data_IF_216264895728
#
_entry.id   IF_216264895728
#
_cell.length_a   1.000
_cell.length_b   1.000
_cell.length_c   1.000
_cell.angle_alpha   90.00
_cell.angle_beta   90.00
_cell.angle_gamma   90.00
#
_symmetry.space_group_name_H-M   'P 1'
#
loop_
_entity.id
_entity.type
_entity.pdbx_description
1 polymer ?
#
# COMPACT_ATOMS: atom_id res chain seq x y z
N UNK A 1 24.18 -19.87 -10.68
CA UNK A 1 23.31 -20.87 -9.85
C UNK A 1 22.12 -20.09 -9.16
N UNK A 2 21.27 -19.85 -10.20
CA UNK A 2 19.94 -19.42 -9.53
C UNK A 2 19.47 -20.50 -8.25
N UNK A 3 19.23 -19.87 -7.54
CA UNK A 3 18.46 -20.15 -6.12
C UNK A 3 17.25 -20.56 -6.89
N UNK A 4 16.25 -21.48 -7.49
CA UNK A 4 14.92 -21.94 -7.89
C UNK A 4 14.28 -22.09 -6.48
N UNK A 5 14.03 -20.98 -5.52
CA UNK A 5 13.24 -21.13 -4.29
C UNK A 5 12.13 -21.19 -4.75
N UNK A 6 11.12 -22.49 -4.74
CA UNK A 6 10.50 -22.98 -4.83
C UNK A 6 8.87 -21.82 -3.90
N UNK A 7 8.54 -20.81 -3.77
CA UNK A 7 8.24 -19.52 -3.05
C UNK A 7 7.76 -20.60 -1.62
N UNK A 8 7.77 -19.49 -1.05
CA UNK A 8 7.30 -20.14 0.55
C UNK A 8 5.97 -20.37 1.15
N UNK A 9 5.43 -21.07 0.51
CA UNK A 9 4.15 -21.32 0.37
C UNK A 9 3.04 -21.42 1.94
N UNK A 10 4.10 -21.89 2.86
CA UNK A 10 3.71 -22.12 3.96
C UNK A 10 3.94 -20.82 4.58
N UNK A 11 5.01 -20.24 4.43
CA UNK A 11 4.97 -18.35 4.91
C UNK A 11 3.70 -17.96 4.28
N UNK A 12 3.47 -17.79 2.71
CA UNK A 12 2.41 -17.36 2.21
C UNK A 12 0.87 -17.58 2.90
N UNK A 13 0.68 -18.80 3.12
CA UNK A 13 -0.67 -19.29 3.86
C UNK A 13 -0.38 -18.70 5.68
N UNK A 14 0.55 -18.69 6.05
CA UNK A 14 0.67 -17.91 7.55
C UNK A 14 0.47 -16.03 7.40
N UNK A 15 0.68 -15.80 6.33
CA UNK A 15 0.65 -14.37 6.23
C UNK A 15 -0.92 -13.85 5.98
N UNK A 16 -1.62 -15.08 5.09
CA UNK A 16 -2.65 -15.12 4.71
C UNK A 16 -3.90 -15.11 6.19
N UNK A 17 -3.17 -16.49 6.71
CA UNK A 17 -4.21 -16.67 7.65
C UNK A 17 -3.81 -15.68 8.72
N UNK A 18 -3.34 -14.67 8.91
CA UNK A 18 -2.53 -13.46 9.97
C UNK A 18 -3.22 -12.48 9.42
N UNK A 19 -3.58 -11.83 8.60
CA UNK A 19 -4.58 -11.37 7.69
C UNK A 19 -6.10 -11.46 8.08
N UNK A 20 -6.07 -12.08 8.13
CA UNK A 20 -8.02 -13.24 8.23
C UNK A 20 -7.91 -12.83 9.11
N UNK A 21 -6.98 -13.09 10.65
CA UNK A 21 -6.89 -13.25 12.14
C UNK A 21 -7.04 -11.83 12.80
N UNK A 22 -6.25 -10.63 11.77
CA UNK A 22 -6.44 -9.26 12.10
C UNK A 22 -8.05 -8.81 11.51
N UNK A 23 -8.56 -9.49 10.68
CA UNK A 23 -9.76 -8.55 9.91
C UNK A 23 -11.11 -9.07 10.64
N UNK A 24 -11.13 -10.19 11.28
CA UNK A 24 -11.87 -10.81 12.49
C UNK A 24 -11.71 -10.61 13.93
N UNK A 25 -10.35 -10.28 14.27
CA UNK A 25 -10.66 -9.71 15.61
C UNK A 25 -9.71 -8.68 16.47
N UNK A 26 -9.26 -8.09 15.28
CA UNK A 26 -8.28 -6.78 15.31
C UNK A 26 -6.76 -7.11 16.19
N UNK A 27 -5.85 -6.14 16.23
CA UNK A 27 -4.65 -6.32 16.25
C UNK A 27 -4.43 -6.57 17.55
N UNK A 28 -5.35 -5.78 19.03
CA UNK A 28 -5.18 -6.40 20.27
C UNK A 28 -5.18 -7.62 20.47
N UNK A 29 -6.72 -8.34 19.73
CA UNK A 29 -6.72 -9.63 19.84
C UNK A 29 -5.75 -10.96 19.40
N UNK A 30 -5.32 -10.51 18.21
CA UNK A 30 -4.92 -11.42 17.11
C UNK A 30 -3.52 -11.85 18.32
N UNK A 31 -3.61 -13.36 18.13
CA UNK A 31 -2.65 -14.44 18.53
C UNK A 31 -2.06 -14.92 17.58
N UNK A 32 -0.79 -15.42 17.39
CA UNK A 32 0.03 -16.48 17.04
C UNK A 32 -0.66 -17.59 16.70
N UNK A 33 -1.02 -18.23 18.04
CA UNK A 33 -1.51 -19.82 18.02
C UNK A 33 -3.50 -19.44 16.98
N UNK A 34 -3.99 -18.70 17.22
CA UNK A 34 -5.11 -18.53 16.35
C UNK A 34 -4.17 -18.57 14.67
N UNK A 35 -3.39 -17.30 14.57
CA UNK A 35 -2.54 -17.82 12.79
C UNK A 35 -2.40 -19.31 12.72
N UNK A 36 -1.47 -19.85 13.44
CA UNK A 36 -1.20 -21.14 13.19
C UNK A 36 -2.44 -21.82 13.19
N UNK A 37 -3.61 -21.76 13.81
CA UNK A 37 -4.88 -22.89 13.55
C UNK A 37 -5.12 -22.45 12.12
N UNK A 38 -5.66 -21.33 11.81
CA UNK A 38 -5.78 -20.81 10.42
C UNK A 38 -5.11 -20.84 9.45
N UNK A 39 -3.95 -20.65 9.46
CA UNK A 39 -3.36 -21.34 8.65
C UNK A 39 -2.44 -22.85 8.49
N UNK A 40 -3.58 -23.76 9.69
CA UNK A 40 -3.18 -25.54 9.80
C UNK A 40 -1.81 -25.67 9.72
N UNK A 41 -0.95 -24.94 10.96
CA UNK A 41 0.37 -25.31 10.77
C UNK A 41 0.85 -25.60 12.05
N UNK A 42 1.88 -25.90 13.22
CA UNK A 42 2.00 -25.59 14.12
C UNK A 42 2.92 -24.23 14.58
N UNK A 43 2.67 -24.01 15.85
CA UNK A 43 2.93 -22.93 16.56
C UNK A 43 4.72 -22.33 16.41
N UNK A 44 5.59 -23.70 16.21
CA UNK A 44 7.16 -23.73 15.71
C UNK A 44 6.83 -23.48 14.60
N UNK A 45 6.43 -23.96 13.73
CA UNK A 45 6.26 -23.63 12.27
C UNK A 45 6.25 -21.99 11.81
N UNK A 46 5.49 -21.12 12.69
CA UNK A 46 5.65 -19.93 12.71
C UNK A 46 6.95 -18.92 13.22
N UNK A 47 6.68 -19.58 14.76
CA UNK A 47 7.81 -18.52 15.86
C UNK A 47 9.26 -19.07 14.94
N UNK A 48 9.60 -19.62 13.96
CA UNK A 48 10.79 -19.99 12.90
C UNK A 48 10.83 -19.33 12.18
N UNK A 49 9.55 -18.48 11.52
CA UNK A 49 8.94 -17.89 10.48
C UNK A 49 9.20 -15.83 10.48
N UNK A 50 8.67 -16.04 12.22
CA UNK A 50 8.37 -14.84 12.95
C UNK A 50 8.37 -14.81 14.21
N UNK A 51 9.63 -14.56 14.54
CA UNK A 51 9.73 -14.52 16.38
C UNK A 51 8.83 -13.55 17.15
N UNK A 52 8.52 -12.42 16.74
CA UNK A 52 7.55 -12.06 17.28
C UNK A 52 6.02 -11.73 16.64
N UNK A 53 5.07 -11.80 17.26
CA UNK A 53 3.92 -11.46 16.78
C UNK A 53 3.78 -9.70 16.12
N UNK A 54 4.44 -9.07 16.09
CA UNK A 54 4.00 -7.71 15.53
C UNK A 54 4.51 -8.31 14.22
N UNK A 55 5.80 -8.18 14.31
CA UNK A 55 6.67 -8.71 13.18
C UNK A 55 5.72 -9.39 12.12
N UNK A 56 5.23 -10.25 12.32
CA UNK A 56 4.17 -11.62 11.68
C UNK A 56 3.27 -10.40 11.00
N UNK A 57 2.56 -10.06 11.74
CA UNK A 57 1.12 -9.11 11.74
C UNK A 57 1.62 -8.15 10.98
N UNK A 58 2.75 -7.42 10.85
CA UNK A 58 3.23 -6.24 10.14
C UNK A 58 3.43 -6.60 8.69
N UNK A 59 4.29 -7.66 8.43
CA UNK A 59 4.76 -8.17 7.28
C UNK A 59 3.44 -9.00 6.66
N UNK A 60 2.34 -9.41 7.47
CA UNK A 60 0.83 -9.48 7.01
C UNK A 60 -0.15 -8.59 5.93
N UNK A 61 0.07 -7.37 6.74
CA UNK A 61 -0.14 -6.20 6.11
C UNK A 61 0.25 -5.86 5.14
N UNK A 62 1.74 -5.40 4.92
CA UNK A 62 2.28 -4.95 3.79
C UNK A 62 2.52 -6.02 3.08
N UNK A 63 2.21 -7.33 3.06
CA UNK A 63 2.26 -8.11 1.83
C UNK A 63 0.48 -7.75 1.16
N UNK A 64 -0.22 -7.64 2.15
CA UNK A 64 -1.62 -7.95 1.61
C UNK A 64 -1.74 -6.12 1.13
N UNK A 65 -1.21 -5.01 0.78
CA UNK A 65 -1.29 -3.76 0.53
C UNK A 65 -0.03 -3.79 -0.73
N UNK A 66 0.98 -4.52 -0.88
CA UNK A 66 1.80 -5.16 -1.95
C UNK A 66 0.69 -5.42 -3.17
N UNK A 67 -0.09 -6.57 -3.03
CA UNK A 67 -1.11 -7.48 -3.53
C UNK A 67 -1.98 -5.92 -4.17
N UNK A 68 -2.99 -5.50 -3.24
CA UNK A 68 -3.68 -4.33 -4.00
C UNK A 68 -2.58 -3.20 -4.20
N UNK A 69 -1.70 -2.86 -4.21
CA UNK A 69 -1.00 -1.70 -4.85
C UNK A 69 -0.35 -2.20 -6.11
N UNK A 70 -0.43 -3.75 -6.54
CA UNK A 70 0.00 -4.16 -7.62
C UNK A 70 -1.52 -3.90 -8.20
N UNK A 71 -2.62 -4.55 -8.23
CA UNK A 71 -3.87 -4.55 -8.81
C UNK A 71 -4.20 -3.14 -9.15
N UNK A 72 -4.09 -2.19 -8.55
CA UNK A 72 -4.40 -0.91 -8.76
C UNK A 72 -3.27 -0.19 -9.97
N UNK A 73 -1.95 -0.60 -9.98
CA UNK A 73 -1.15 -0.19 -11.22
C UNK A 73 -1.24 -0.95 -12.17
N UNK A 74 -1.73 -2.33 -11.91
CA UNK A 74 -1.92 -3.04 -13.29
C UNK A 74 -3.15 -2.47 -13.94
N UNK A 75 -4.50 -2.18 -13.38
CA UNK A 75 -5.47 -1.16 -13.71
C UNK A 75 -5.12 -0.23 -14.37
N UNK A 76 -4.21 0.77 -13.92
CA UNK A 76 -4.06 2.29 -14.31
C UNK A 76 -3.03 1.91 -15.38
N UNK A 77 -2.02 0.88 -16.25
CA UNK A 77 -1.55 0.58 -17.09
C UNK A 77 -2.20 0.53 -18.16
N UNK A 78 -3.59 0.11 -18.11
CA UNK A 78 -4.18 -0.11 -19.52
C UNK A 78 -5.42 0.64 -19.97
N UNK A 79 -4.62 2.22 -19.19
CA UNK A 79 -5.82 3.16 -20.04
C UNK A 79 -4.61 3.90 -20.49
N UNK A 80 -4.90 4.92 -21.30
CA UNK A 80 -4.63 5.26 -23.02
C UNK A 80 -3.39 6.08 -22.67
N UNK A 81 -3.51 6.98 -21.31
CA UNK A 81 -2.68 8.20 -21.50
C UNK A 81 -1.97 7.97 -19.83
N UNK A 82 -0.56 8.90 -19.94
CA UNK A 82 0.64 9.46 -18.39
C UNK A 82 -0.62 9.65 -17.65
N UNK A 83 -1.34 10.86 -18.13
CA UNK A 83 -2.53 11.82 -17.15
C UNK A 83 -3.39 10.60 -16.22
N UNK A 84 -4.12 10.00 -17.09
CA UNK A 84 -5.03 8.97 -16.69
C UNK A 84 -4.65 7.97 -15.98
N UNK A 85 -3.04 7.44 -16.28
CA UNK A 85 -2.50 6.32 -15.48
C UNK A 85 -1.92 7.08 -13.61
N UNK A 86 -1.31 8.25 -14.19
CA UNK A 86 -0.82 8.98 -12.79
C UNK A 86 -2.82 9.08 -11.86
N UNK A 87 -3.67 10.00 -12.63
CA UNK A 87 -4.35 9.86 -11.59
C UNK A 87 -5.39 8.85 -11.08
N UNK A 88 -5.28 7.79 -12.04
CA UNK A 88 -6.04 6.23 -11.60
C UNK A 88 -4.80 5.86 -10.30
N UNK A 89 -3.82 5.76 -10.70
CA UNK A 89 -2.31 5.28 -9.53
C UNK A 89 -2.79 5.85 -8.25
N UNK A 90 -2.81 7.06 -8.21
CA UNK A 90 -2.51 8.31 -7.13
C UNK A 90 -4.28 7.95 -6.26
N UNK A 91 -5.49 7.89 -6.72
CA UNK A 91 -6.68 7.69 -6.47
C UNK A 91 -7.10 6.20 -5.83
N UNK A 92 -6.60 5.52 -6.87
CA UNK A 92 -6.74 4.38 -6.41
C UNK A 92 -5.76 3.27 -5.24
N UNK A 93 -4.47 3.90 -5.03
CA UNK A 93 -3.47 4.12 -3.71
C UNK A 93 -4.22 4.53 -2.36
N UNK A 94 -4.45 5.65 -2.22
CA UNK A 94 -5.56 6.35 -1.64
C UNK A 94 -6.58 5.82 -1.13
N UNK A 95 -7.81 5.63 -2.39
CA UNK A 95 -8.67 4.56 -1.56
C UNK A 95 -8.75 3.85 -1.49
N UNK A 96 -8.26 2.89 -1.83
CA UNK A 96 -7.72 1.33 -1.55
C UNK A 96 -6.91 1.89 -0.01
N UNK A 97 -5.95 2.63 0.26
CA UNK A 97 -5.75 2.07 1.90
C UNK A 97 -6.65 2.54 2.74
N UNK A 98 -7.41 3.65 2.17
CA UNK A 98 -8.59 4.28 3.03
C UNK A 98 -9.82 3.60 3.67
N UNK A 99 -10.35 2.81 2.18
CA UNK A 99 -11.68 1.98 2.58
C UNK A 99 -11.29 0.45 2.93
N UNK A 100 -9.72 0.17 3.04
CA UNK A 100 -9.33 -1.30 3.16
C UNK A 100 -10.39 -1.34 5.04
N UNK A 101 -11.17 -2.55 5.01
CA UNK A 101 -12.03 -2.73 5.97
C UNK A 101 -10.76 -2.98 7.34
N UNK A 102 -9.31 -3.24 7.47
CA UNK A 102 -8.49 -3.33 9.00
C UNK A 102 -8.28 -2.01 9.10
N UNK A 103 -8.21 -0.92 8.00
CA UNK A 103 -7.38 0.61 8.31
C UNK A 103 -9.29 1.06 9.07
N UNK A 104 -9.81 1.48 8.30
CA UNK A 104 -11.01 1.44 8.58
C UNK A 104 -11.40 1.57 10.13
N UNK A 105 -11.64 0.28 10.22
CA UNK A 105 -11.73 -0.22 11.88
C UNK A 105 -10.24 0.37 12.64
N UNK A 106 -9.32 -0.18 12.60
CA UNK A 106 -8.20 -0.01 13.31
C UNK A 106 -7.98 1.43 13.65
N UNK A 107 -8.32 2.18 12.76
CA UNK A 107 -8.04 4.25 13.07
C UNK A 107 -9.23 4.75 14.32
N UNK A 108 -10.13 3.60 14.24
CA UNK A 108 -11.63 4.25 14.68
C UNK A 108 -11.36 3.52 15.78
N UNK A 109 -11.38 2.52 15.80
CA UNK A 109 -11.41 1.64 17.59
C UNK A 109 -9.77 1.45 18.50
N UNK A 110 -8.62 1.26 17.70
CA UNK A 110 -7.55 1.05 18.42
C UNK A 110 -6.41 2.44 17.45
N UNK A 111 -6.58 3.43 17.36
CA UNK A 111 -5.57 4.70 17.08
C UNK A 111 -4.12 4.32 17.58
N UNK A 112 -4.04 4.09 18.65
CA UNK A 112 -2.71 4.31 19.54
C UNK A 112 -2.14 2.90 19.10
N UNK A 113 -2.77 1.78 18.47
CA UNK A 113 -1.86 0.44 18.29
C UNK A 113 -1.16 1.52 16.63
N UNK A 114 -2.48 1.49 15.88
CA UNK A 114 -1.69 1.63 14.38
C UNK A 114 -0.73 2.87 14.28
N UNK A 115 -1.30 4.10 14.98
CA UNK A 115 -0.37 5.21 14.90
C UNK A 115 0.69 4.99 14.40
N UNK A 116 1.62 4.63 15.52
CA UNK A 116 2.62 4.00 15.24
C UNK A 116 3.32 3.68 14.28
N UNK A 117 2.72 2.53 13.24
CA UNK A 117 3.15 1.86 11.87
C UNK A 117 2.64 2.74 11.18
N UNK A 118 1.98 3.73 11.35
CA UNK A 118 1.70 5.05 10.16
C UNK A 118 2.07 6.36 10.32
N UNK A 119 3.17 6.56 11.55
CA UNK A 119 3.92 7.41 11.85
C UNK A 119 5.55 7.40 11.67
N UNK A 120 5.96 7.12 13.20
CA UNK A 120 7.08 7.28 13.76
C UNK A 120 7.97 5.64 13.02
N UNK A 121 7.16 4.73 12.58
CA UNK A 121 7.84 3.40 12.83
C UNK A 121 7.11 3.49 11.05
N UNK A 122 6.36 4.45 10.16
CA UNK A 122 6.25 4.25 8.93
C UNK A 122 7.31 3.80 7.50
N UNK A 123 8.39 3.78 8.11
CA UNK A 123 9.49 4.48 7.05
C UNK A 123 9.12 2.79 6.13
N UNK A 124 9.23 1.84 6.26
CA UNK A 124 9.13 0.53 5.57
C UNK A 124 7.78 0.57 4.73
N UNK A 125 6.48 1.24 5.49
CA UNK A 125 5.38 1.48 4.36
C UNK A 125 5.62 2.42 3.33
N UNK A 126 6.41 3.37 4.15
CA UNK A 126 6.56 4.66 2.92
C UNK A 126 7.69 4.04 1.59
N UNK A 127 8.60 3.27 2.07
CA UNK A 127 10.00 2.94 1.46
C UNK A 127 9.27 2.10 -0.21
N UNK A 128 8.18 1.04 0.66
CA UNK A 128 7.52 0.88 -0.44
C UNK A 128 6.81 1.05 -1.36
N UNK A 129 5.64 2.39 -0.70
CA UNK A 129 4.85 2.86 -1.62
C UNK A 129 5.56 3.82 -2.46
N UNK A 130 7.04 4.32 -2.04
CA UNK A 130 7.76 4.97 -3.06
C UNK A 130 8.27 4.42 -4.52
N UNK A 131 8.76 3.36 -4.19
CA UNK A 131 9.59 2.06 -4.81
C UNK A 131 8.05 1.73 -6.01
N UNK A 132 7.20 1.50 -5.38
CA UNK A 132 6.13 1.58 -6.71
C UNK A 132 5.54 2.15 -7.43
N UNK A 133 5.42 3.40 -6.60
CA UNK A 133 5.27 4.79 -7.07
C UNK A 133 6.37 5.55 -8.25
N UNK A 134 7.78 5.20 -8.05
CA UNK A 134 8.59 5.50 -9.05
C UNK A 134 8.45 4.38 -10.07
N UNK A 135 8.54 3.11 -9.85
CA UNK A 135 8.82 1.98 -10.90
C UNK A 135 7.15 2.40 -11.72
N UNK A 136 6.16 2.63 -11.25
CA UNK A 136 5.07 2.86 -12.36
C UNK A 136 5.38 3.88 -12.90
N UNK A 137 5.27 4.77 -12.54
CA UNK A 137 5.75 6.32 -12.98
C UNK A 137 6.58 6.66 -14.11
N UNK A 138 7.37 5.41 -13.99
CA UNK A 138 8.59 5.41 -15.15
C UNK A 138 8.12 4.72 -16.18
N UNK A 139 7.19 3.45 -15.96
CA UNK A 139 6.65 2.70 -16.93
C UNK A 139 5.46 3.45 -17.72
N UNK A 140 4.75 4.14 -17.08
CA UNK A 140 3.51 4.72 -17.47
C UNK A 140 4.38 6.46 -18.38
N UNK A 141 5.46 7.11 -18.14
CA UNK A 141 5.93 8.05 -18.74
C UNK A 141 6.86 7.39 -20.25
N UNK A 142 7.41 6.02 -19.97
CA UNK A 142 7.68 5.86 -21.56
C UNK A 142 7.05 5.12 -22.31
N UNK A 143 5.86 4.57 -21.99
CA UNK A 143 4.76 3.98 -22.72
C UNK A 143 4.00 5.32 -23.32
N UNK A 144 4.08 6.53 -22.85
CA UNK A 144 3.92 8.12 -23.15
C UNK A 144 5.19 8.92 -24.58
N UNK A 145 6.21 7.98 -24.73
CA UNK A 145 7.32 8.94 -25.07
C UNK A 145 7.96 9.82 -24.18
N UNK A 146 7.46 9.79 -22.86
CA UNK A 146 7.79 10.87 -21.71
C UNK A 146 9.21 9.86 -21.15
N UNK A 147 9.82 10.85 -20.08
CA UNK A 147 11.25 10.63 -19.43
C UNK A 147 10.53 11.68 -18.40
N UNK A 148 11.01 10.89 -16.84
CA UNK A 148 11.01 11.88 -15.36
C UNK A 148 12.32 11.79 -15.01
N UNK A 149 12.86 12.86 -14.86
CA UNK A 149 14.28 13.16 -14.86
C UNK A 149 14.96 12.54 -13.25
N UNK A 150 13.88 12.82 -12.34
CA UNK A 150 13.67 11.97 -11.23
C UNK A 150 12.58 11.14 -10.05
N UNK A 151 12.37 9.47 -10.88
CA UNK A 151 10.84 9.21 -10.43
C UNK A 151 10.85 8.82 -9.07
N UNK A 152 12.22 8.60 -8.56
CA UNK A 152 12.15 8.29 -6.94
C UNK A 152 11.12 9.17 -6.17
N UNK A 153 12.26 10.97 -6.47
CA UNK A 153 11.59 11.70 -5.61
C UNK A 153 10.31 12.30 -5.89
N UNK A 154 10.10 12.53 -7.44
CA UNK A 154 8.55 12.67 -7.61
C UNK A 154 7.88 11.57 -6.52
N UNK A 155 7.89 10.31 -7.00
CA UNK A 155 7.07 9.25 -6.03
C UNK A 155 6.98 9.80 -4.57
N UNK A 156 8.24 10.14 -3.75
CA UNK A 156 8.29 10.98 -2.30
C UNK A 156 7.50 11.53 -2.37
N UNK A 157 7.18 12.58 -3.00
CA UNK A 157 6.50 13.84 -2.73
C UNK A 157 4.87 13.62 -3.09
N UNK A 158 5.03 12.40 -3.74
CA UNK A 158 3.17 11.74 -4.14
C UNK A 158 2.81 11.09 -3.07
N UNK A 159 3.77 10.02 -2.34
CA UNK A 159 2.99 9.58 -1.57
C UNK A 159 3.10 10.15 -0.07
N UNK A 160 4.32 11.35 0.37
CA UNK A 160 4.00 11.69 1.06
C UNK A 160 2.38 12.72 1.38
N UNK A 161 2.04 13.38 0.11
CA UNK A 161 0.74 13.68 0.01
C UNK A 161 -0.23 12.70 0.58
N UNK A 162 -0.56 11.63 -0.63
CA UNK A 162 -1.34 11.00 -0.21
C UNK A 162 -1.00 10.27 1.63
N UNK A 163 0.01 10.28 2.41
CA UNK A 163 0.31 9.80 3.43
C UNK A 163 -0.73 10.36 4.41
N UNK A 164 -0.38 12.03 4.47
CA UNK A 164 -0.66 12.85 4.71
C UNK A 164 -2.21 12.93 4.72
N UNK A 165 -2.95 12.90 3.55
CA UNK A 165 -4.15 13.02 3.58
C UNK A 165 -5.16 12.27 4.21
N UNK A 166 -3.94 10.57 3.92
CA UNK A 166 -4.73 10.03 5.25
C UNK A 166 -4.90 9.90 6.59
N UNK A 167 -3.94 10.50 7.27
CA UNK A 167 -3.58 10.57 8.52
C UNK A 167 -4.01 11.35 9.18
N UNK A 168 -4.14 12.76 8.47
CA UNK A 168 -5.00 14.12 9.04
C UNK A 168 -6.14 14.38 7.91
N UNK A 169 -7.14 13.67 8.15
CA UNK A 169 -8.49 13.57 7.41
C UNK A 169 -8.99 15.42 8.01
N UNK A 170 -9.29 16.31 7.27
CA UNK A 170 -9.75 17.28 7.83
C UNK A 170 -11.13 17.43 6.79
N UNK A 171 -12.31 17.36 7.62
CA UNK A 171 -13.45 17.39 6.73
C UNK A 171 -13.44 18.52 5.64
N UNK A 172 -12.81 18.72 4.75
CA UNK A 172 -13.53 19.85 3.53
C UNK A 172 -14.54 18.83 3.04
N UNK A 173 -15.34 18.64 1.61
CA UNK A 173 -16.27 18.58 1.11
C UNK A 173 -15.76 17.78 -0.02
N UNK A 174 -14.34 18.27 -0.53
CA UNK A 174 -13.22 17.21 -1.30
C UNK A 174 -12.64 15.82 -0.41
N UNK A 175 -12.88 15.21 -1.17
CA UNK A 175 -12.23 13.54 -0.80
C UNK A 175 -13.13 12.68 0.34
N UNK A 176 -14.79 12.73 -0.03
CA UNK A 176 -15.73 11.49 0.58
C UNK A 176 -15.63 10.43 -0.46
N UNK A 177 -15.12 10.57 -1.74
CA UNK A 177 -15.85 9.65 -2.36
C UNK A 177 -14.30 9.38 -3.08
N UNK A 178 -14.52 8.34 -3.99
CA UNK A 178 -13.08 7.44 -5.32
C UNK A 178 -13.29 8.96 -6.07
N UNK A 179 -14.32 9.31 -6.43
CA UNK A 179 -14.81 10.53 -7.76
C UNK A 179 -13.89 11.59 -7.13
N UNK A 180 -14.48 12.28 -6.11
CA UNK A 180 -13.90 13.23 -5.74
C UNK A 180 -12.00 13.17 -5.55
N UNK A 181 -11.69 12.20 -4.87
CA UNK A 181 -10.37 11.91 -5.02
C UNK A 181 -9.71 12.12 -5.97
N UNK A 182 -10.58 11.22 -7.35
CA UNK A 182 -10.47 11.55 -8.53
C UNK A 182 -9.87 13.22 -9.28
N UNK A 183 -10.75 14.00 -9.17
CA UNK A 183 -10.87 15.32 -9.44
C UNK A 183 -9.64 16.24 -8.93
N UNK A 184 -9.57 15.93 -7.08
CA UNK A 184 -8.55 16.32 -6.36
C UNK A 184 -7.10 15.94 -6.92
N UNK A 185 -7.06 14.65 -7.66
CA UNK A 185 -5.93 14.20 -8.40
C UNK A 185 -5.70 15.17 -9.14
N UNK A 186 -6.52 14.77 -10.44
CA UNK A 186 -6.39 15.88 -11.66
C UNK A 186 -6.15 17.13 -11.21
N UNK A 187 -6.75 17.95 -10.28
CA UNK A 187 -6.73 19.03 -10.30
C UNK A 187 -5.38 19.57 -9.75
N UNK A 188 -4.27 18.80 -8.77
CA UNK A 188 -3.59 19.44 -8.13
C UNK A 188 -2.42 17.97 -8.26
N UNK A 189 -2.48 16.80 -8.02
CA UNK A 189 -1.49 15.78 -8.35
C UNK A 189 -1.35 15.82 -9.77
N UNK A 190 -1.75 15.66 -10.61
CA UNK A 190 -1.54 15.36 -12.38
C UNK A 190 -0.37 17.16 -12.94
N UNK A 191 -0.45 18.27 -12.43
CA UNK A 191 0.23 19.27 -12.56
C UNK A 191 1.89 18.91 -12.12
N UNK A 192 1.99 18.73 -11.00
CA UNK A 192 3.12 18.19 -9.97
C UNK A 192 3.71 17.03 -10.90
N UNK A 193 3.20 16.20 -11.13
CA UNK A 193 3.79 15.08 -12.21
C UNK A 193 4.06 15.40 -13.28
N UNK A 194 2.92 16.28 -14.32
CA UNK A 194 3.46 17.02 -15.68
C UNK A 194 4.70 17.67 -15.57
N UNK A 195 5.01 18.95 -14.88
CA UNK A 195 6.25 19.47 -14.38
C UNK A 195 7.29 19.03 -14.28
N UNK A 196 6.85 17.57 -14.28
CA UNK A 196 8.53 16.83 -13.92
C UNK A 196 8.73 15.69 -15.04
N UNK A 197 7.88 16.00 -16.05
CA UNK A 197 7.79 14.65 -17.03
C UNK A 197 8.02 15.38 -18.19
N UNK A 198 9.09 15.23 -19.48
CA UNK A 198 9.55 15.92 -20.40
C UNK A 198 9.76 14.83 -21.51
N UNK A 199 9.28 15.25 -22.92
CA UNK A 199 9.19 14.33 -24.06
C UNK A 199 10.74 13.27 -23.47
N UNK A 200 10.66 12.63 -24.02
CA UNK A 200 11.87 11.50 -24.14
C UNK A 200 13.23 11.76 -25.13
#
# INVERSE_FOLDING_TARGET
MADDQEPDRTGVAILDAALRVLVDFGVKRATVEQVAKYASVSHMTVYRRWPAKNELLLTAVMTEFRRLFTDVYEEASQLDSFDDKVVCGFTGILWCVRSHPLMARELATEPEVVLPFLTTAAGPSIDMAIAFGAENMRRAAKADGLTIADPVALAEVLVRIAHSLLLAPHSGPALQSKAEVAEYARRYILPITRSAAVPA
#
